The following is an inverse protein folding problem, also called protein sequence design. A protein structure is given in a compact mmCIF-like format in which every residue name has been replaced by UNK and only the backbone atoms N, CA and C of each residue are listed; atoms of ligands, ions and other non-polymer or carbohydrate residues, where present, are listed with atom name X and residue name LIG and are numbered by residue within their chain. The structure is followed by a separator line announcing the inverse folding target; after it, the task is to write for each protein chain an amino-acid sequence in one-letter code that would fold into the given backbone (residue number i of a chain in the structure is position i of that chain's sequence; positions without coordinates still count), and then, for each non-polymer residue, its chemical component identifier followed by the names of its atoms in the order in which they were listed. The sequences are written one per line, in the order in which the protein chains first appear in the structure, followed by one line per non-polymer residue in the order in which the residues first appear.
data_IF_608772291701
#
_entry.id   IF_608772291701
#
_cell.length_a   1.000
_cell.length_b   1.000
_cell.length_c   1.000
_cell.angle_alpha   90.00
_cell.angle_beta   90.00
_cell.angle_gamma   90.00
#
_symmetry.space_group_name_H-M   'P 1'
#
loop_
_entity.id
_entity.type
_entity.pdbx_description
1 polymer ?
#
# COMPACT_ATOMS: atom_id res chain seq x y z
N UNK A 1 7.35 68.67 9.25
CA UNK A 1 7.42 67.72 9.49
C UNK A 1 7.41 66.97 10.84
N UNK A 2 5.74 66.25 11.26
CA UNK A 2 5.88 65.56 12.01
C UNK A 2 6.20 64.21 12.62
N UNK A 3 6.58 63.65 13.40
CA UNK A 3 7.34 62.26 13.54
C UNK A 3 6.21 61.18 13.61
N UNK A 4 6.19 60.34 12.94
CA UNK A 4 5.21 59.01 12.69
C UNK A 4 5.05 58.38 13.57
N UNK A 5 3.20 58.27 14.76
CA UNK A 5 3.56 57.25 15.28
C UNK A 5 3.95 55.62 15.23
N UNK A 6 4.51 55.17 16.27
CA UNK A 6 4.87 54.01 16.60
C UNK A 6 3.33 53.15 16.45
N UNK A 7 3.67 51.63 15.54
CA UNK A 7 2.41 50.74 15.93
C UNK A 7 2.37 50.10 17.39
N UNK A 8 1.03 49.92 17.60
CA UNK A 8 0.92 49.46 18.76
C UNK A 8 1.15 47.93 18.18
N UNK A 9 1.77 46.93 20.08
CA UNK A 9 2.22 45.85 20.13
C UNK A 9 1.06 44.55 19.49
N UNK A 10 1.60 43.52 18.91
CA UNK A 10 0.42 42.43 18.19
C UNK A 10 0.03 41.83 19.56
N UNK A 11 -1.18 41.22 19.61
CA UNK A 11 -1.68 41.12 20.30
C UNK A 11 -0.95 39.63 20.77
N UNK A 12 -1.27 39.15 21.72
CA UNK A 12 -0.42 37.70 22.67
C UNK A 12 -0.89 37.33 21.74
N UNK A 13 -0.02 36.18 21.20
CA UNK A 13 -0.44 34.19 20.68
C UNK A 13 -1.74 33.80 21.21
N UNK A 14 -2.88 33.90 20.37
CA UNK A 14 -3.79 32.88 21.30
C UNK A 14 -3.07 31.79 21.60
N UNK A 15 -3.60 31.04 22.91
CA UNK A 15 -3.06 30.04 23.11
C UNK A 15 -3.39 28.88 22.37
N UNK A 16 -2.10 27.64 22.10
CA UNK A 16 -2.83 26.71 20.96
C UNK A 16 -3.94 26.02 21.11
N UNK A 17 -4.79 25.69 20.21
CA UNK A 17 -6.11 24.32 20.58
C UNK A 17 -5.69 23.26 21.26
N UNK A 18 -6.33 23.42 22.65
CA UNK A 18 -5.58 21.99 23.60
C UNK A 18 -6.15 21.15 22.63
N UNK A 19 -5.33 20.09 21.88
CA UNK A 19 -5.66 19.49 21.34
C UNK A 19 -6.15 18.01 22.22
N UNK A 20 -7.62 17.79 22.38
CA UNK A 20 -7.73 17.15 23.37
C UNK A 20 -8.23 15.63 23.52
N UNK A 21 -6.89 15.26 22.58
CA UNK A 21 -6.79 13.23 22.08
C UNK A 21 -5.38 13.51 22.71
N UNK A 22 -5.23 11.90 22.69
CA UNK A 22 -3.91 11.87 23.05
C UNK A 22 -2.98 11.68 22.16
N UNK A 23 -1.95 12.44 22.33
CA UNK A 23 -0.64 12.34 21.14
C UNK A 23 -0.17 11.30 21.16
N UNK A 24 0.34 11.19 19.80
CA UNK A 24 1.15 9.99 19.25
C UNK A 24 2.09 10.44 18.73
N UNK A 25 3.74 9.49 18.68
CA UNK A 25 4.62 9.78 18.41
C UNK A 25 5.42 8.67 17.67
N UNK A 26 5.38 8.62 16.28
CA UNK A 26 5.80 7.46 15.48
C UNK A 26 7.59 7.14 15.13
N UNK A 27 7.84 6.24 15.73
CA UNK A 27 9.20 6.07 15.87
C UNK A 27 9.60 5.23 14.64
N UNK A 28 10.23 5.22 13.62
CA UNK A 28 10.72 5.00 12.29
C UNK A 28 11.88 4.72 12.27
N UNK A 29 12.60 3.22 12.42
CA UNK A 29 14.67 3.10 11.70
C UNK A 29 14.18 3.21 10.78
N UNK A 30 16.07 3.39 10.22
CA UNK A 30 16.51 3.42 9.11
C UNK A 30 16.70 2.07 8.98
N UNK A 31 17.32 2.28 7.60
CA UNK A 31 17.95 1.18 6.58
C UNK A 31 18.55 -0.37 7.13
N UNK A 32 19.03 0.08 8.40
CA UNK A 32 19.99 -0.94 9.00
C UNK A 32 18.98 -1.80 10.20
N UNK A 33 17.83 -1.62 9.86
CA UNK A 33 16.69 -2.50 10.77
C UNK A 33 16.77 -1.88 12.25
N UNK A 34 15.63 -2.10 13.51
CA UNK A 34 15.71 -2.41 14.51
C UNK A 34 14.51 -3.00 15.32
N UNK A 35 14.27 -3.59 16.29
CA UNK A 35 13.36 -4.25 16.54
C UNK A 35 12.76 -3.18 17.61
N UNK A 36 11.02 -3.40 18.00
CA UNK A 36 10.76 -2.69 18.60
C UNK A 36 11.05 -2.18 20.41
N UNK A 37 11.89 -3.72 20.57
CA UNK A 37 12.09 -3.32 22.09
C UNK A 37 13.44 -2.46 22.03
N UNK A 38 13.97 -2.23 21.13
CA UNK A 38 15.44 -1.68 20.69
C UNK A 38 14.74 0.25 20.46
N UNK A 39 13.52 -0.09 19.86
CA UNK A 39 13.10 1.87 19.07
C UNK A 39 12.07 2.02 20.72
N UNK A 40 11.58 0.97 21.47
CA UNK A 40 10.68 1.53 22.62
C UNK A 40 11.29 1.73 23.74
N UNK A 41 12.72 1.21 24.05
CA UNK A 41 13.07 0.97 24.85
C UNK A 41 12.58 0.29 26.20
N UNK A 42 11.95 -0.95 25.72
CA UNK A 42 11.06 -1.75 26.78
C UNK A 42 10.92 -3.01 25.92
N UNK A 43 11.40 -3.92 26.73
CA UNK A 43 11.24 -5.38 26.34
C UNK A 43 9.81 -6.41 26.17
N UNK A 44 8.86 -5.40 26.83
CA UNK A 44 7.60 -5.65 26.77
C UNK A 44 6.91 -4.80 25.60
N UNK A 45 6.60 -5.50 24.45
CA UNK A 45 6.10 -5.03 23.56
C UNK A 45 4.83 -5.80 22.51
N UNK A 46 3.79 -4.69 22.19
CA UNK A 46 2.80 -5.56 21.73
C UNK A 46 2.41 -5.37 20.43
N UNK A 47 2.25 -6.50 19.68
CA UNK A 47 1.99 -5.56 18.34
C UNK A 47 0.38 -4.56 18.46
N UNK A 48 0.52 -3.56 17.71
CA UNK A 48 -0.84 -2.88 17.25
C UNK A 48 -2.07 -3.28 16.28
N UNK A 49 -0.98 -3.54 15.45
CA UNK A 49 -1.60 -3.28 13.57
C UNK A 49 -0.50 -4.17 12.48
N UNK A 50 -0.93 -4.22 11.83
CA UNK A 50 0.17 -4.66 11.09
C UNK A 50 0.20 -6.86 11.03
N UNK A 51 1.30 -7.10 10.52
CA UNK A 51 1.71 -8.62 10.22
C UNK A 51 3.18 -8.76 10.86
N UNK A 52 3.25 -10.10 10.44
CA UNK A 52 4.94 -10.06 10.97
C UNK A 52 5.69 -9.52 10.11
N UNK A 53 5.25 -9.11 8.82
CA UNK A 53 6.55 -8.20 7.96
C UNK A 53 6.67 -6.83 7.96
N UNK A 54 5.58 -6.43 8.41
CA UNK A 54 5.52 -4.94 8.62
C UNK A 54 4.59 -4.61 9.40
N UNK A 55 4.76 -4.15 10.92
CA UNK A 55 3.65 -3.49 12.14
C UNK A 55 4.04 -2.62 12.77
N UNK A 56 3.55 -2.00 13.67
CA UNK A 56 2.86 -1.03 14.21
C UNK A 56 2.91 -1.68 16.03
N UNK A 57 4.51 -1.50 16.68
CA UNK A 57 4.13 -1.54 17.75
C UNK A 57 4.16 -0.52 19.22
N UNK A 58 3.82 -1.04 20.26
CA UNK A 58 4.04 -0.07 21.39
C UNK A 58 4.56 -1.09 22.77
N UNK A 59 4.59 -0.94 23.90
CA UNK A 59 4.57 -1.04 25.08
C UNK A 59 3.31 -1.75 25.67
N UNK A 60 3.56 -2.38 26.33
CA UNK A 60 2.53 -3.18 26.87
C UNK A 60 1.53 -2.43 27.77
N UNK A 61 2.68 -1.22 28.27
CA UNK A 61 1.33 -0.21 29.23
C UNK A 61 0.84 0.81 28.29
N UNK A 62 1.14 1.02 27.14
CA UNK A 62 0.65 1.50 26.68
C UNK A 62 -0.77 1.19 25.17
N UNK A 63 -0.31 0.05 25.30
CA UNK A 63 -1.60 -0.96 24.28
C UNK A 63 -2.61 0.22 24.44
N UNK A 64 -3.42 0.38 25.40
CA UNK A 64 -4.44 1.25 25.38
C UNK A 64 -4.91 2.93 25.64
N UNK A 65 -3.35 3.22 25.21
CA UNK A 65 -2.93 4.53 25.37
C UNK A 65 -4.27 5.80 24.91
N UNK A 66 -5.23 5.56 24.46
CA UNK A 66 -6.59 6.23 23.90
C UNK A 66 -7.18 5.91 24.80
N UNK A 67 -7.64 4.34 24.99
CA UNK A 67 -8.58 4.55 26.59
C UNK A 67 -8.32 5.75 28.05
N UNK A 68 -7.33 5.90 27.52
CA UNK A 68 -6.80 6.89 29.17
C UNK A 68 -5.77 7.93 29.08
N UNK A 69 -7.13 9.18 27.88
CA UNK A 69 -6.14 10.50 27.73
C UNK A 69 -5.83 11.23 28.81
N UNK A 70 -6.20 11.03 29.57
CA UNK A 70 -5.53 11.52 30.80
C UNK A 70 -3.84 11.51 31.61
N UNK A 71 -3.89 10.19 31.22
CA UNK A 71 -2.21 9.63 31.77
C UNK A 71 -0.96 10.04 30.32
N UNK A 72 -1.70 10.62 29.06
CA UNK A 72 -0.76 11.25 28.22
C UNK A 72 -0.62 12.53 28.04
N UNK A 73 -1.67 13.78 28.60
CA UNK A 73 -1.82 14.91 28.60
C UNK A 73 -0.55 15.40 28.36
N UNK A 74 0.87 14.99 28.46
CA UNK A 74 1.95 16.07 28.51
C UNK A 74 3.14 15.08 27.69
N UNK A 75 2.82 13.78 27.58
CA UNK A 75 4.15 13.14 27.10
C UNK A 75 3.18 12.49 25.94
N UNK A 76 3.51 11.85 24.73
CA UNK A 76 3.05 11.26 23.28
C UNK A 76 3.53 9.62 23.55
N UNK A 77 2.23 9.14 22.91
CA UNK A 77 2.04 7.57 23.16
C UNK A 77 3.25 7.30 22.24
N UNK A 78 4.63 6.65 22.29
CA UNK A 78 5.20 6.13 21.43
C UNK A 78 5.21 4.92 20.88
N UNK A 79 5.34 4.81 19.57
CA UNK A 79 4.45 3.60 18.31
C UNK A 79 6.08 3.33 17.56
N UNK A 80 6.17 2.10 17.97
CA UNK A 80 7.45 1.74 16.74
C UNK A 80 7.07 0.82 15.01
N UNK A 81 7.44 1.70 14.42
CA UNK A 81 6.94 1.34 13.13
C UNK A 81 8.35 0.36 12.39
N UNK A 82 8.38 -0.94 12.65
CA UNK A 82 8.93 -1.98 12.50
C UNK A 82 8.34 -2.35 10.63
N UNK A 83 9.67 -1.93 9.99
CA UNK A 83 9.71 -2.65 8.39
C UNK A 83 10.41 -3.34 7.97
N UNK A 84 11.83 -3.57 8.56
CA UNK A 84 12.79 -5.07 8.07
C UNK A 84 12.66 -5.85 7.42
N UNK A 85 11.18 -6.28 7.69
CA UNK A 85 11.03 -7.50 7.28
C UNK A 85 10.52 -7.20 5.57
N UNK A 86 10.25 -6.18 5.24
CA UNK A 86 9.80 -6.02 3.67
C UNK A 86 11.15 -5.52 3.06
N UNK A 87 12.59 -5.58 3.49
CA UNK A 87 13.43 -5.84 3.15
C UNK A 87 14.66 -7.11 2.75
N UNK A 88 14.02 -7.73 4.09
CA UNK A 88 14.90 -9.08 4.39
C UNK A 88 14.41 -10.31 4.73
N UNK A 89 13.07 -10.10 4.00
CA UNK A 89 12.60 -11.80 3.72
C UNK A 89 12.95 -12.46 2.43
N UNK A 90 12.23 -14.09 2.26
CA UNK A 90 12.42 -15.04 1.41
C UNK A 90 12.93 -15.18 -0.01
N UNK A 91 13.39 -16.43 -0.38
CA UNK A 91 14.20 -16.23 -1.72
C UNK A 91 13.51 -16.27 -2.73
N UNK A 92 12.15 -16.31 -2.43
CA UNK A 92 11.28 -16.09 -4.04
C UNK A 92 11.49 -14.66 -4.22
N UNK A 93 12.59 -13.89 -3.73
CA UNK A 93 13.00 -12.64 -3.84
C UNK A 93 13.64 -12.14 -4.89
N UNK A 94 14.19 -13.65 -5.30
CA UNK A 94 15.14 -13.43 -6.72
C UNK A 94 14.30 -13.76 -7.86
N UNK A 95 12.68 -13.77 -8.13
CA UNK A 95 12.02 -13.26 -9.03
C UNK A 95 11.46 -11.88 -9.47
N UNK A 96 12.33 -11.12 -8.33
CA UNK A 96 11.90 -9.92 -8.10
C UNK A 96 13.10 -8.81 -9.40
N UNK A 97 14.05 -10.03 -9.91
CA UNK A 97 15.15 -9.66 -11.09
C UNK A 97 14.29 -9.67 -11.95
N UNK A 98 13.59 -10.39 -12.38
CA UNK A 98 13.02 -10.73 -13.69
C UNK A 98 11.36 -9.16 -13.42
N UNK A 99 10.82 -9.06 -12.63
CA UNK A 99 10.25 -7.48 -12.22
C UNK A 99 10.66 -6.20 -11.91
N UNK A 100 12.30 -6.43 -12.03
CA UNK A 100 12.87 -5.23 -12.02
C UNK A 100 12.36 -4.33 -12.51
N UNK A 101 12.51 -4.28 -13.89
CA UNK A 101 12.02 -3.09 -15.27
C UNK A 101 10.88 -2.21 -14.20
N UNK A 102 9.60 -3.24 -14.28
CA UNK A 102 8.62 -3.23 -13.82
C UNK A 102 8.29 -2.24 -12.38
N UNK A 103 9.55 -2.12 -11.57
CA UNK A 103 9.67 -2.09 -10.13
C UNK A 103 10.16 -0.50 -10.34
N UNK A 104 11.22 -0.29 -11.35
CA UNK A 104 11.61 1.26 -11.67
C UNK A 104 10.87 2.12 -12.03
N UNK A 105 9.54 1.25 -13.27
CA UNK A 105 8.33 2.13 -13.53
C UNK A 105 7.65 2.68 -12.68
N UNK A 106 7.44 1.76 -11.84
CA UNK A 106 6.37 1.86 -10.60
C UNK A 106 6.98 3.09 -9.97
N UNK A 107 8.20 2.84 -9.42
CA UNK A 107 8.78 4.14 -8.49
C UNK A 107 8.76 5.29 -9.29
N UNK A 108 9.05 5.25 -10.57
CA UNK A 108 9.25 6.87 -10.78
C UNK A 108 7.22 7.60 -11.42
N UNK A 109 6.59 6.39 -11.43
CA UNK A 109 5.28 6.85 -11.06
C UNK A 109 5.11 7.61 -9.32
N UNK A 110 5.67 7.21 -8.78
CA UNK A 110 5.61 7.92 -7.76
C UNK A 110 6.36 9.05 -7.18
N UNK A 111 7.61 8.73 -7.84
CA UNK A 111 8.41 10.13 -8.10
C UNK A 111 7.83 11.05 -9.33
N UNK A 112 6.90 11.14 -9.06
CA UNK A 112 6.30 12.44 -10.11
C UNK A 112 6.03 13.89 -9.45
N UNK A 113 7.25 14.93 -10.02
CA UNK A 113 7.04 16.22 -9.93
C UNK A 113 5.83 16.68 -8.95
N UNK A 114 5.76 17.53 -7.96
CA UNK A 114 4.88 18.57 -7.05
C UNK A 114 5.05 19.77 -7.61
N UNK A 115 5.14 20.16 -8.88
CA UNK A 115 5.10 21.44 -9.39
C UNK A 115 3.98 21.97 -9.84
N UNK A 116 3.72 23.11 -8.69
CA UNK A 116 2.38 24.14 -8.85
C UNK A 116 3.24 24.88 -10.69
N UNK A 117 2.05 25.34 -11.47
CA UNK A 117 2.12 26.09 -12.54
C UNK A 117 2.98 25.50 -14.13
N UNK A 118 3.15 24.20 -14.17
CA UNK A 118 3.54 23.29 -14.94
C UNK A 118 3.09 22.04 -15.30
N UNK A 119 1.46 22.16 -15.25
CA UNK A 119 0.60 20.91 -15.50
C UNK A 119 1.05 20.05 -16.74
N UNK A 120 1.22 20.82 -17.61
CA UNK A 120 1.11 20.77 -19.11
C UNK A 120 2.83 19.17 -18.94
N UNK A 121 4.08 19.43 -18.20
CA UNK A 121 4.93 18.87 -18.17
C UNK A 121 4.60 17.68 -17.80
N UNK A 122 4.11 17.71 -16.01
CA UNK A 122 3.81 17.12 -15.10
C UNK A 122 2.79 15.61 -15.85
N UNK A 123 1.84 16.42 -16.63
CA UNK A 123 0.98 15.32 -17.91
C UNK A 123 1.77 14.82 -18.69
N UNK A 124 2.89 15.21 -19.42
CA UNK A 124 3.54 14.51 -20.10
C UNK A 124 4.42 13.64 -19.36
N UNK A 125 5.25 13.92 -18.34
CA UNK A 125 5.75 13.05 -17.66
C UNK A 125 4.68 11.54 -17.19
N UNK A 126 3.92 11.84 -17.28
CA UNK A 126 2.45 10.66 -16.56
C UNK A 126 2.38 10.20 -18.18
N UNK A 127 2.44 10.47 -18.86
CA UNK A 127 1.99 9.90 -20.37
C UNK A 127 3.57 9.17 -20.56
N UNK A 128 4.22 9.30 -20.34
CA UNK A 128 5.51 8.61 -20.74
C UNK A 128 5.88 7.75 -19.82
N UNK A 129 5.90 7.82 -18.45
CA UNK A 129 5.91 6.56 -17.51
C UNK A 129 5.01 5.46 -18.01
N UNK A 130 3.69 5.67 -18.50
CA UNK A 130 2.63 4.79 -18.92
C UNK A 130 3.11 4.33 -20.03
N UNK A 131 3.75 5.21 -21.25
CA UNK A 131 3.58 4.22 -22.52
C UNK A 131 5.00 3.38 -21.95
N UNK A 132 6.16 3.84 -21.42
CA UNK A 132 7.03 2.97 -20.64
C UNK A 132 6.54 1.61 -20.62
N UNK A 133 5.66 1.49 -19.09
CA UNK A 133 5.29 0.83 -18.28
C UNK A 133 4.48 -0.01 -19.99
N UNK A 134 3.80 -0.07 -20.70
CA UNK A 134 3.20 -0.54 -21.61
C UNK A 134 4.18 -1.23 -22.46
N UNK A 135 5.43 -0.51 -23.11
CA UNK A 135 6.69 -1.33 -24.19
C UNK A 135 7.18 -2.20 -23.27
N UNK A 136 7.21 -2.45 -21.45
CA UNK A 136 7.59 -3.54 -21.13
C UNK A 136 6.76 -4.55 -20.94
N UNK A 137 5.77 -4.43 -20.51
CA UNK A 137 4.68 -5.22 -20.79
C UNK A 137 4.48 -6.30 -21.94
N UNK A 138 4.46 -5.59 -23.24
CA UNK A 138 4.59 -5.92 -24.51
C UNK A 138 5.53 -6.80 -24.81
N UNK A 139 7.08 -6.28 -24.24
CA UNK A 139 8.34 -6.55 -24.99
C UNK A 139 8.64 -7.94 -23.80
N UNK A 140 7.73 -7.84 -22.75
CA UNK A 140 8.06 -9.29 -22.05
C UNK A 140 6.96 -10.53 -22.52
N UNK A 141 5.90 -9.82 -23.07
CA UNK A 141 4.52 -10.83 -23.59
C UNK A 141 5.22 -11.39 -25.22
N UNK A 142 6.04 -10.28 -25.93
CA UNK A 142 6.60 -10.73 -26.94
C UNK A 142 7.53 -11.47 -27.02
N UNK A 143 8.64 -11.35 -25.66
CA UNK A 143 9.68 -12.60 -25.49
C UNK A 143 8.99 -13.96 -25.00
N UNK A 144 8.38 -13.65 -24.42
CA UNK A 144 7.35 -14.96 -24.29
C UNK A 144 6.45 -15.92 -25.74
N UNK A 145 6.11 -15.36 -26.45
CA UNK A 145 5.70 -15.49 -27.77
C UNK A 145 6.89 -15.99 -28.73
N UNK A 146 7.87 -15.51 -28.51
CA UNK A 146 9.28 -15.96 -29.32
C UNK A 146 9.79 -17.23 -28.74
N UNK A 147 9.75 -17.36 -27.44
CA UNK A 147 10.23 -18.82 -26.53
C UNK A 147 9.12 -20.00 -26.85
N UNK A 148 7.71 -19.47 -26.82
CA UNK A 148 6.89 -20.23 -26.80
C UNK A 148 6.41 -20.67 -28.10
N UNK A 149 5.82 -20.17 -29.28
CA UNK A 149 5.33 -20.11 -30.41
C UNK A 149 6.30 -20.62 -31.77
N UNK A 150 7.10 -19.87 -31.35
CA UNK A 150 8.80 -19.77 -32.60
C UNK A 150 9.65 -21.04 -32.09
N UNK A 151 10.22 -20.26 -31.41
CA UNK A 151 11.45 -21.36 -31.20
C UNK A 151 11.07 -22.67 -30.72
N UNK A 152 10.18 -23.46 -29.76
CA UNK A 152 9.37 -24.31 -29.23
C UNK A 152 9.05 -24.66 -30.10
N UNK A 153 7.49 -24.45 -30.29
CA UNK A 153 6.74 -25.00 -30.91
C UNK A 153 6.47 -25.16 -32.46
N UNK A 154 6.90 -23.73 -32.99
CA UNK A 154 7.35 -23.86 -35.10
C UNK A 154 8.77 -24.67 -34.62
N UNK A 155 9.60 -24.43 -34.88
CA UNK A 155 10.96 -24.32 -34.55
C UNK A 155 11.40 -25.66 -34.75
N UNK A 156 11.48 -26.15 -32.80
CA UNK A 156 11.61 -27.76 -32.62
C UNK A 156 10.82 -28.59 -32.63
N UNK A 157 9.76 -28.49 -32.15
CA UNK A 157 8.74 -29.39 -32.74
C UNK A 157 8.28 -29.57 -33.77
N UNK A 158 9.06 -28.54 -35.15
CA UNK A 158 8.54 -28.97 -36.14
C UNK A 158 10.34 -29.43 -36.80
N UNK A 159 10.92 -30.16 -35.97
CA UNK A 159 12.27 -30.32 -36.34
C UNK A 159 12.82 -31.94 -35.70
N UNK A 160 12.53 -32.90 -36.48
CA UNK A 160 13.26 -34.06 -35.82
C UNK A 160 13.99 -34.13 -34.85
N UNK A 161 15.02 -33.92 -35.39
CA UNK A 161 16.33 -34.24 -34.48
C UNK A 161 16.63 -33.04 -33.67
N UNK A 162 15.51 -31.62 -33.47
CA UNK A 162 15.49 -30.81 -32.11
C UNK A 162 14.45 -31.87 -30.95
N UNK A 163 13.32 -31.88 -31.86
CA UNK A 163 12.20 -33.20 -30.61
C UNK A 163 12.90 -34.32 -29.90
N UNK A 164 13.93 -35.26 -30.84
CA UNK A 164 14.26 -36.55 -30.28
C UNK A 164 15.11 -36.07 -29.57
N UNK A 165 15.89 -35.10 -29.02
CA UNK A 165 16.57 -34.38 -28.29
C UNK A 165 15.65 -34.32 -26.81
N UNK A 166 15.01 -33.85 -27.46
CA UNK A 166 13.87 -33.56 -25.97
C UNK A 166 12.70 -34.25 -25.74
N UNK A 167 12.76 -35.38 -25.42
CA UNK A 167 11.91 -36.61 -25.29
C UNK A 167 10.03 -35.66 -24.66
N UNK A 168 10.38 -35.10 -24.00
CA UNK A 168 9.01 -34.56 -23.40
C UNK A 168 8.25 -33.45 -24.23
N UNK A 169 8.71 -32.98 -25.93
CA UNK A 169 8.27 -32.40 -27.40
C UNK A 169 8.22 -33.63 -27.53
N UNK A 170 8.10 -34.83 -27.36
CA UNK A 170 7.75 -35.50 -28.72
C UNK A 170 6.44 -35.30 -28.97
N UNK A 171 5.65 -35.45 -28.18
CA UNK A 171 3.85 -35.67 -28.44
C UNK A 171 3.78 -34.02 -29.28
N UNK A 172 4.59 -32.94 -29.25
CA UNK A 172 4.15 -31.96 -30.13
C UNK A 172 5.15 -32.21 -31.52
N UNK A 173 5.76 -33.02 -31.70
CA UNK A 173 6.95 -33.40 -32.74
C UNK A 173 5.83 -33.85 -33.98
N UNK A 174 6.35 -32.75 -35.20
CA UNK A 174 5.83 -33.01 -36.50
C UNK A 174 5.95 -34.59 -37.03
N UNK A 175 7.14 -34.98 -36.68
CA UNK A 175 7.29 -36.13 -37.11
C UNK A 175 6.67 -37.83 -36.19
N UNK A 176 6.13 -37.31 -35.14
CA UNK A 176 5.06 -38.85 -34.95
C UNK A 176 3.98 -38.95 -35.17
N UNK A 177 3.49 -38.14 -36.17
CA UNK A 177 2.24 -37.99 -36.65
C UNK A 177 0.92 -37.96 -35.57
N UNK A 178 0.99 -37.76 -33.88
CA UNK A 178 -0.24 -37.58 -33.20
C UNK A 178 -0.82 -36.58 -33.66
N UNK A 179 -1.92 -36.72 -32.82
CA UNK A 179 -3.17 -35.34 -32.83
C UNK A 179 -2.16 -34.10 -32.34
N UNK A 180 -1.61 -33.74 -31.89
CA UNK A 180 -0.95 -32.83 -31.56
C UNK A 180 0.27 -32.14 -32.36
N UNK A 181 0.55 -33.05 -33.40
CA UNK A 181 2.06 -32.70 -34.57
C UNK A 181 1.48 -31.33 -35.22
N UNK A 182 -0.07 -31.29 -35.47
CA UNK A 182 -0.20 -30.20 -36.17
C UNK A 182 -0.05 -29.31 -35.75
N UNK A 183 0.13 -28.49 -37.17
CA UNK A 183 0.98 -26.84 -36.68
C UNK A 183 0.18 -26.04 -36.01
N UNK A 184 -1.22 -26.12 -36.24
CA UNK A 184 -1.90 -25.30 -35.80
C UNK A 184 -2.48 -25.57 -34.11
N UNK A 185 -2.54 -26.63 -33.75
CA UNK A 185 -2.45 -27.16 -32.53
C UNK A 185 -1.74 -27.21 -31.65
N UNK A 186 -0.07 -27.75 -31.93
CA UNK A 186 0.58 -26.78 -31.32
C UNK A 186 0.84 -25.76 -31.08
N UNK A 187 0.57 -25.06 -31.84
CA UNK A 187 1.07 -23.37 -31.79
C UNK A 187 -0.32 -22.67 -30.79
N UNK A 188 -1.50 -23.47 -30.73
CA UNK A 188 -2.59 -23.40 -29.85
C UNK A 188 -2.20 -23.46 -28.22
N UNK A 189 -1.53 -24.37 -28.34
CA UNK A 189 -1.28 -25.40 -26.89
C UNK A 189 0.24 -24.22 -26.32
N UNK A 190 1.10 -24.18 -27.59
CA UNK A 190 2.39 -22.68 -26.96
C UNK A 190 1.35 -21.86 -26.31
N UNK A 191 0.62 -21.03 -27.05
CA UNK A 191 -0.08 -19.76 -26.90
C UNK A 191 -0.42 -19.74 -25.22
N UNK A 192 -0.64 -20.70 -24.71
CA UNK A 192 -1.30 -20.66 -23.45
C UNK A 192 -0.23 -20.19 -22.60
N UNK A 193 0.83 -20.31 -22.81
CA UNK A 193 2.64 -19.46 -22.35
C UNK A 193 2.72 -18.20 -21.76
N UNK A 194 1.97 -17.37 -23.25
CA UNK A 194 2.27 -16.38 -23.06
C UNK A 194 0.72 -15.77 -22.28
N UNK A 195 -0.39 -16.33 -23.07
CA UNK A 195 -1.96 -16.10 -21.99
C UNK A 195 -2.02 -15.75 -20.44
N UNK A 196 -1.02 -17.18 -20.07
CA UNK A 196 -0.91 -17.40 -18.69
C UNK A 196 -0.31 -16.12 -18.13
N UNK A 197 1.02 -15.62 -18.70
CA UNK A 197 1.93 -14.78 -18.26
C UNK A 197 1.16 -13.18 -18.04
N UNK A 198 0.40 -13.20 -19.11
CA UNK A 198 -0.37 -11.73 -19.74
C UNK A 198 -1.91 -12.16 -18.03
N UNK A 199 -2.33 -13.23 -17.84
CA UNK A 199 -3.33 -13.30 -16.67
C UNK A 199 -2.47 -13.45 -15.26
N UNK A 200 -1.24 -13.96 -15.17
CA UNK A 200 -0.66 -13.67 -14.04
C UNK A 200 -0.53 -12.66 -13.93
N UNK A 201 0.17 -11.37 -14.36
CA UNK A 201 0.47 -10.03 -14.77
C UNK A 201 -0.66 -9.60 -14.34
N UNK A 202 -1.91 -9.42 -14.47
CA UNK A 202 -3.31 -8.99 -14.27
C UNK A 202 -4.01 -9.27 -12.81
N UNK A 203 -3.52 -10.70 -12.66
CA UNK A 203 -4.21 -11.80 -10.89
C UNK A 203 -3.21 -10.48 -9.83
N UNK A 204 -2.08 -10.86 -10.22
CA UNK A 204 -1.10 -10.12 -9.15
C UNK A 204 -1.43 -8.84 -9.49
N UNK A 205 -1.19 -7.50 -10.47
CA UNK A 205 -2.12 -6.56 -10.35
C UNK A 205 -2.98 -6.40 -9.24
N UNK A 206 -4.42 -6.96 -9.83
CA UNK A 206 -5.50 -7.32 -8.95
C UNK A 206 -5.49 -7.35 -7.36
N UNK A 207 -4.40 -8.53 -7.39
CA UNK A 207 -4.92 -8.83 -5.62
C UNK A 207 -3.45 -8.12 -4.87
N UNK A 208 -2.83 -7.43 -5.31
CA UNK A 208 -1.52 -6.54 -4.70
C UNK A 208 -2.58 -5.60 -4.44
N UNK A 209 -3.29 -4.88 -5.29
CA UNK A 209 -3.82 -3.65 -5.06
C UNK A 209 -4.95 -3.75 -4.26
N UNK A 210 -5.73 -4.97 -4.11
CA UNK A 210 -6.87 -5.46 -3.57
C UNK A 210 -6.33 -5.69 -1.76
N UNK A 211 -4.99 -5.70 -1.56
CA UNK A 211 -4.58 -5.72 -0.28
C UNK A 211 -4.08 -4.78 0.51
N UNK A 212 -3.61 -3.68 -0.46
CA UNK A 212 -3.35 -2.35 0.22
C UNK A 212 -4.81 -1.23 0.41
N UNK A 213 -6.06 -1.64 -0.70
CA UNK A 213 -6.72 -0.93 -0.66
C UNK A 213 -8.04 -0.72 0.03
N UNK A 214 -7.81 -2.04 0.75
CA UNK A 214 -8.93 -2.83 1.29
C UNK A 214 -8.90 -2.59 2.80
N UNK A 215 -7.62 -2.39 3.31
CA UNK A 215 -7.46 -1.66 4.46
C UNK A 215 -8.19 -0.61 5.06
N UNK A 216 -9.26 -0.87 5.86
CA UNK A 216 -10.08 0.29 6.87
C UNK A 216 -9.56 0.95 7.60
N UNK A 217 -9.39 2.26 7.93
CA UNK A 217 -9.04 2.65 9.03
C UNK A 217 -9.70 1.94 10.42
N UNK A 218 -8.94 2.30 11.49
CA UNK A 218 -9.36 1.54 12.81
C UNK A 218 -10.82 2.00 12.68
N UNK A 219 -11.87 1.91 13.06
CA UNK A 219 -13.33 2.64 13.08
C UNK A 219 -13.29 3.16 14.92
N UNK A 220 -13.40 3.74 15.56
CA UNK A 220 -13.38 4.24 17.07
C UNK A 220 -14.26 3.15 17.95
N UNK A 221 -15.39 2.56 17.24
CA UNK A 221 -16.40 1.21 17.66
C UNK A 221 -15.26 -0.25 17.96
N UNK A 222 -14.67 -0.51 17.00
CA UNK A 222 -13.11 -1.59 16.96
C UNK A 222 -12.74 -1.25 18.62
N UNK A 223 -12.24 -0.30 19.19
CA UNK A 223 -11.42 -0.39 20.44
C UNK A 223 -12.86 -0.85 21.62
N UNK A 224 -14.13 -1.09 21.40
CA UNK A 224 -14.84 -1.30 22.09
C UNK A 224 -15.58 -2.74 22.32
N UNK A 225 -15.11 -3.15 20.92
CA UNK A 225 -15.93 -4.74 20.69
C UNK A 225 -15.08 -6.15 21.24
N UNK A 226 -13.96 -5.31 21.30
CA UNK A 226 -12.95 -6.76 21.78
C UNK A 226 -12.64 -6.51 23.31
N UNK A 227 -13.32 -6.27 23.98
CA UNK A 227 -13.22 -5.77 25.39
C UNK A 227 -14.23 -6.68 25.94
N UNK A 228 -14.31 -7.68 26.86
CA UNK A 228 -15.17 -8.40 27.52
C UNK A 228 -15.52 -7.77 28.97
N UNK A 229 -15.02 -6.98 29.27
CA UNK A 229 -15.64 -6.11 30.74
C UNK A 229 -15.65 -4.97 30.19
N UNK A 230 -16.40 -4.22 28.89
CA UNK A 230 -17.13 -3.17 28.68
C UNK A 230 -18.41 -2.77 29.07
N UNK A 231 -18.98 -4.48 29.52
CA UNK A 231 -20.53 -4.72 29.88
C UNK A 231 -21.34 -3.95 30.99
N UNK A 232 -19.84 -3.27 31.57
CA UNK A 232 -20.59 -3.01 33.32
C UNK A 232 -20.64 -1.07 33.56
N UNK A 233 -21.07 -0.37 32.11
CA UNK A 233 -20.31 0.95 31.98
C UNK A 233 -21.25 1.73 31.61
N UNK A 234 -22.68 1.15 31.39
CA UNK A 234 -23.64 2.69 30.96
C UNK A 234 -25.51 2.30 30.60
N UNK A 235 -25.36 2.45 32.46
CA UNK A 235 -26.80 3.29 32.54
C UNK A 235 -26.94 3.62 33.90
N UNK A 236 -26.75 4.85 34.01
CA UNK A 236 -26.70 6.03 34.96
C UNK A 236 -28.58 6.46 34.67
N UNK A 237 -29.38 5.98 35.42
CA UNK A 237 -30.83 6.24 35.23
C UNK A 237 -31.08 7.87 35.64
N UNK A 238 -29.70 8.45 36.21
CA UNK A 238 -30.48 9.77 36.56
C UNK A 238 -29.57 10.75 35.85
N UNK A 239 -29.34 10.63 34.35
CA UNK A 239 -28.89 11.77 33.40
C UNK A 239 -29.89 12.74 33.43
N UNK A 240 -29.94 14.07 33.22
CA UNK A 240 -30.80 15.09 33.22
C UNK A 240 -30.80 15.03 31.25
N UNK A 241 -32.20 14.60 31.19
CA UNK A 241 -32.22 15.26 30.07
C UNK A 241 -31.90 16.89 28.94
N UNK A 242 -31.96 16.86 27.94
CA UNK A 242 -31.22 17.74 26.81
C UNK A 242 -31.88 18.89 26.96
N UNK A 243 -31.21 19.48 27.85
CA UNK A 243 -31.28 21.14 28.39
C UNK A 243 -31.42 22.27 27.02
N UNK A 244 -32.77 23.20 27.57
CA UNK A 244 -33.30 24.03 27.12
C UNK A 244 -32.61 25.53 27.66
N UNK A 245 -31.37 25.28 27.59
CA UNK A 245 -30.49 26.43 28.09
C UNK A 245 -29.17 26.97 27.53
N UNK A 246 -29.30 28.13 27.06
CA UNK A 246 -28.62 28.90 25.88
C UNK A 246 -26.89 28.64 26.57
N UNK A 247 -26.23 27.36 26.62
CA UNK A 247 -24.97 27.23 26.60
C UNK A 247 -24.66 27.29 25.19
N UNK A 248 -22.92 27.62 25.34
CA UNK A 248 -22.25 27.75 23.72
C UNK A 248 -21.93 25.98 23.69
N UNK A 249 -22.37 25.50 23.04
CA UNK A 249 -21.91 24.07 22.30
C UNK A 249 -20.51 24.18 22.37
N UNK A 250 -19.93 23.11 23.11
CA UNK A 250 -18.69 22.98 22.90
C UNK A 250 -17.58 23.46 22.06
N UNK A 251 -16.82 24.03 22.09
CA UNK A 251 -15.82 23.93 21.05
C UNK A 251 -15.53 22.36 20.19
N UNK A 252 -15.86 22.22 18.58
CA UNK A 252 -15.46 20.90 18.06
C UNK A 252 -13.84 21.07 17.93
N UNK A 253 -13.70 19.45 19.04
CA UNK A 253 -12.24 19.33 18.71
C UNK A 253 -11.60 19.61 17.71
N UNK A 254 -10.41 20.59 17.24
CA UNK A 254 -9.64 20.37 16.18
C UNK A 254 -9.14 18.96 16.23
N UNK A 255 -9.24 18.52 15.05
CA UNK A 255 -9.11 16.70 14.94
C UNK A 255 -7.87 17.20 13.89
N UNK A 256 -6.55 16.63 14.60
CA UNK A 256 -5.32 17.03 13.48
C UNK A 256 -5.39 16.17 11.90
N UNK A 257 -5.00 16.67 10.85
CA UNK A 257 -5.42 16.89 9.53
C UNK A 257 -5.32 14.99 9.20
N UNK A 258 -4.32 14.54 9.64
CA UNK A 258 -4.66 12.59 9.81
C UNK A 258 -5.45 12.38 10.46
N UNK A 259 -5.87 13.00 10.95
CA UNK A 259 -7.79 12.27 12.22
C UNK A 259 -9.01 12.70 11.28
N UNK A 260 -8.79 13.39 10.40
CA UNK A 260 -10.08 13.55 9.53
C UNK A 260 -10.94 12.57 8.72
N UNK A 261 -11.99 12.31 8.69
CA UNK A 261 -12.70 11.69 8.25
C UNK A 261 -12.30 11.32 6.83
N UNK A 262 -11.81 9.74 6.34
CA UNK A 262 -11.95 9.85 4.85
C UNK A 262 -9.93 10.09 4.67
N UNK A 263 -9.72 10.75 5.00
CA UNK A 263 -7.95 10.91 5.08
C UNK A 263 -7.08 10.08 4.70
N UNK A 264 -7.40 8.74 5.42
CA UNK A 264 -6.90 7.34 5.27
C UNK A 264 -7.85 6.60 4.00
N UNK A 265 -8.61 7.36 3.18
CA UNK A 265 -9.53 6.52 2.34
C UNK A 265 -9.20 6.90 1.17
N UNK A 266 -8.54 6.15 0.48
CA UNK A 266 -8.08 6.02 -0.79
C UNK A 266 -8.98 5.80 -1.70
N UNK A 267 -9.89 5.51 -1.72
CA UNK A 267 -10.67 4.71 -2.81
C UNK A 267 -10.93 5.34 -4.34
N UNK A 268 -11.37 6.84 -3.90
CA UNK A 268 -11.48 7.91 -5.20
C UNK A 268 -10.96 8.02 -5.77
N UNK A 269 -9.80 8.60 -5.63
CA UNK A 269 -8.43 8.82 -5.95
C UNK A 269 -8.39 7.39 -6.85
N UNK A 270 -8.08 6.49 -6.28
CA UNK A 270 -7.70 5.38 -6.63
C UNK A 270 -8.72 4.50 -7.95
N UNK A 271 -9.65 4.38 -7.86
CA UNK A 271 -10.67 4.97 -8.65
C UNK A 271 -10.39 5.41 -9.84
N UNK A 272 -10.00 6.77 -9.50
CA UNK A 272 -10.05 7.52 -10.86
C UNK A 272 -8.88 7.12 -11.78
N UNK A 273 -7.50 6.21 -11.17
CA UNK A 273 -6.68 6.18 -11.79
C UNK A 273 -6.64 4.47 -12.63
N UNK A 274 -7.76 3.61 -12.29
CA UNK A 274 -8.23 2.85 -12.60
C UNK A 274 -8.91 3.21 -14.59
N UNK A 275 -9.90 3.92 -14.09
CA UNK A 275 -10.00 4.62 -15.48
C UNK A 275 -9.23 4.38 -16.41
N UNK A 276 -7.97 4.77 -16.43
CA UNK A 276 -6.94 5.52 -17.67
C UNK A 276 -6.26 4.02 -17.33
N UNK A 277 -5.82 2.81 -16.80
CA UNK A 277 -5.24 1.79 -17.13
C UNK A 277 -5.87 0.46 -17.28
N UNK A 278 -7.05 0.60 -17.23
CA UNK A 278 -7.91 -1.02 -17.47
C UNK A 278 -9.42 -0.81 -18.39
N UNK A 279 -9.38 0.62 -19.12
CA UNK A 279 -10.06 0.78 -20.46
C UNK A 279 -8.87 0.82 -21.63
#
# INVERSE_FOLDING_TARGET
MAPAATPPPPPPSAPSPQHTGTALELLVHGVGGATPQEMLGDPRTVRVTGDETAAVYRRTEDAHGEKHPERYRDEPVAEAYCWSGLTSGNGSRALWLLLLPFMVVNLAHWMRPTATGRTRAVRLYGVLVRLVALSLTVLLTAAACEVALDLLAWQCAGTESCAERRSWLGFLSAHQGGWWSQPGRRLALAAVVPAALVGLLWYLSNRTWSAYESQRPLDEEGIDADDPEGAYGAHDPDAPGPDTDGTPRPPVPVRPALGRPGFWYGRRIVARLRAAHTA
#
